data_IF_176611667208
#
_entry.id   IF_176611667208
#
_cell.length_a   1.000
_cell.length_b   1.000
_cell.length_c   1.000
_cell.angle_alpha   90.00
_cell.angle_beta   90.00
_cell.angle_gamma   90.00
#
_symmetry.space_group_name_H-M   'P 1'
#
loop_
_entity.id
_entity.type
_entity.pdbx_description
1 polymer ?
#
# COMPACT_ATOMS: atom_id res chain seq x y z
N UNK A 1 17.69 -10.98 1.81
CA UNK A 1 16.74 -10.46 0.34
C UNK A 1 16.24 -8.55 0.34
N UNK A 2 16.31 -8.39 -0.78
CA UNK A 2 16.22 -6.81 -1.44
C UNK A 2 14.76 -6.67 -0.79
N UNK A 3 14.42 -5.68 -0.28
CA UNK A 3 13.28 -5.40 0.21
C UNK A 3 12.39 -4.76 -0.68
N UNK A 4 13.17 -4.15 -1.95
CA UNK A 4 12.36 -3.78 -2.68
C UNK A 4 11.41 -4.78 -3.90
N UNK A 5 11.44 -5.99 -3.89
CA UNK A 5 11.21 -7.21 -4.54
C UNK A 5 9.89 -7.74 -3.83
N UNK A 6 10.22 -7.17 -1.98
CA UNK A 6 8.97 -7.94 -1.40
C UNK A 6 7.46 -7.27 -1.89
N UNK A 7 6.34 -8.14 -1.73
CA UNK A 7 5.38 -7.71 -2.01
C UNK A 7 4.61 -7.34 -0.34
N UNK A 8 4.76 -7.68 0.14
CA UNK A 8 4.70 -7.56 1.72
C UNK A 8 5.82 -7.33 2.96
N UNK A 9 5.97 -6.40 3.46
CA UNK A 9 6.49 -6.26 4.69
C UNK A 9 6.00 -6.24 6.17
N UNK A 10 6.63 -7.05 7.11
CA UNK A 10 5.76 -6.73 8.40
C UNK A 10 6.25 -5.59 9.08
N UNK A 11 5.93 -5.52 10.38
CA UNK A 11 6.16 -3.72 10.79
C UNK A 11 7.91 -3.91 11.66
N UNK A 12 8.16 -5.51 11.67
CA UNK A 12 9.54 -5.40 12.53
C UNK A 12 10.70 -5.77 11.47
N UNK A 13 10.43 -5.76 10.25
CA UNK A 13 11.42 -5.66 8.83
C UNK A 13 11.33 -3.90 8.71
N UNK A 14 10.31 -3.51 9.11
CA UNK A 14 10.05 -1.62 8.19
C UNK A 14 11.01 -0.22 9.55
N UNK A 15 11.57 0.53 8.88
CA UNK A 15 12.31 1.57 9.40
C UNK A 15 11.53 2.72 8.92
N UNK A 16 12.10 3.50 9.44
CA UNK A 16 12.04 4.63 8.78
C UNK A 16 12.71 5.53 7.33
N UNK A 17 13.98 4.79 6.92
CA UNK A 17 14.24 4.44 5.89
C UNK A 17 13.49 4.18 4.74
N UNK A 18 12.28 3.10 5.07
CA UNK A 18 11.80 2.60 4.28
C UNK A 18 10.30 2.89 3.29
N UNK A 19 10.16 4.54 4.00
CA UNK A 19 9.09 5.33 3.19
C UNK A 19 9.25 5.09 1.82
N UNK A 20 9.98 5.06 0.93
CA UNK A 20 9.79 4.74 -0.33
C UNK A 20 9.14 3.10 -0.77
N UNK A 21 9.06 2.12 0.30
CA UNK A 21 8.61 1.06 -0.31
C UNK A 21 7.14 0.63 0.58
N UNK A 22 6.89 1.49 1.91
CA UNK A 22 5.43 1.45 2.55
C UNK A 22 4.68 2.59 2.62
N UNK A 23 5.66 4.10 2.11
CA UNK A 23 4.46 4.71 2.83
C UNK A 23 4.80 5.57 4.22
N UNK A 24 5.29 7.13 4.63
CA UNK A 24 5.36 7.67 5.62
C UNK A 24 4.94 7.00 7.16
N UNK A 25 3.34 6.62 6.88
CA UNK A 25 2.99 5.92 7.95
C UNK A 25 3.43 4.51 8.63
N UNK A 26 3.61 3.79 7.51
CA UNK A 26 4.22 2.32 7.80
C UNK A 26 5.38 2.42 8.54
N UNK A 27 6.50 3.38 7.44
CA UNK A 27 7.83 3.19 8.05
C UNK A 27 7.75 3.63 9.16
N UNK A 28 6.77 4.92 9.92
CA UNK A 28 6.97 5.22 11.59
C UNK A 28 6.14 4.27 12.27
N UNK A 29 5.39 3.72 12.01
CA UNK A 29 4.47 2.27 12.87
C UNK A 29 5.62 1.36 12.66
N UNK A 30 6.18 1.57 11.76
CA UNK A 30 7.40 -0.24 11.43
C UNK A 30 8.70 0.34 12.88
N UNK A 31 9.16 1.90 12.61
CA UNK A 31 10.20 2.07 13.35
C UNK A 31 9.85 2.29 15.15
N UNK A 32 8.06 2.28 15.43
CA UNK A 32 7.72 2.58 16.82
C UNK A 32 8.04 0.99 16.90
N UNK A 33 7.34 0.05 16.44
CA UNK A 33 6.69 -1.07 16.63
C UNK A 33 8.56 -1.51 17.11
N UNK A 34 9.66 -1.74 16.37
CA UNK A 34 10.67 -2.24 16.15
C UNK A 34 11.39 -1.74 17.63
N UNK A 35 11.06 -0.64 18.00
CA UNK A 35 11.75 0.70 18.61
C UNK A 35 11.29 -0.17 20.95
N UNK A 36 9.86 0.54 20.37
CA UNK A 36 8.95 0.87 21.32
C UNK A 36 8.38 -1.09 22.08
N UNK A 37 8.04 -1.74 21.30
CA UNK A 37 7.65 -2.76 21.53
C UNK A 37 8.26 -3.91 22.83
N UNK A 38 10.20 -4.08 22.18
CA UNK A 38 10.99 -3.85 23.39
C UNK A 38 10.81 -3.51 24.40
N UNK A 39 10.20 -2.18 24.79
CA UNK A 39 10.42 -1.70 26.25
C UNK A 39 8.92 -1.38 27.00
N UNK A 40 8.09 -2.75 26.40
CA UNK A 40 6.86 -2.57 26.54
C UNK A 40 6.09 -1.80 26.59
N UNK A 41 5.46 -0.66 25.43
CA UNK A 41 4.96 -0.61 24.81
C UNK A 41 4.00 -1.26 23.92
N UNK A 42 2.55 -1.39 24.16
CA UNK A 42 1.90 -1.77 23.09
C UNK A 42 1.91 -1.12 21.94
N UNK A 43 2.16 -1.87 21.12
CA UNK A 43 1.82 -1.67 19.27
C UNK A 43 1.31 -2.86 18.36
N UNK A 44 -0.31 -2.35 18.02
CA UNK A 44 -0.42 -3.44 17.28
C UNK A 44 0.24 -4.01 15.64
N UNK A 45 0.52 -5.46 15.87
CA UNK A 45 1.41 -5.85 14.98
C UNK A 45 0.71 -5.83 13.80
N UNK A 46 1.28 -6.12 12.51
CA UNK A 46 0.70 -6.17 11.30
C UNK A 46 1.87 -6.26 9.91
N UNK A 47 1.30 -5.64 8.79
CA UNK A 47 1.91 -5.63 7.67
C UNK A 47 1.84 -4.75 6.58
N UNK A 48 2.80 -4.08 5.91
CA UNK A 48 2.30 -2.90 5.27
C UNK A 48 2.73 -4.14 3.49
N UNK A 49 1.64 -3.64 2.68
CA UNK A 49 1.85 -4.04 0.74
C UNK A 49 2.13 -2.80 0.56
N UNK A 50 3.48 -3.38 -0.16
CA UNK A 50 4.15 -2.63 -0.55
C UNK A 50 4.01 -1.65 -1.68
N UNK A 51 4.76 -0.52 -2.30
CA UNK A 51 4.41 0.47 -3.64
C UNK A 51 4.75 -0.98 -4.82
N UNK A 52 5.83 -2.12 -4.57
CA UNK A 52 6.06 -2.95 -5.36
C UNK A 52 5.04 -4.29 -6.27
N UNK A 53 3.85 -4.59 -4.61
CA UNK A 53 2.54 -4.93 -4.94
C UNK A 53 1.83 -4.08 -5.55
N UNK A 54 1.85 -2.69 -5.29
CA UNK A 54 0.67 -1.50 -6.27
C UNK A 54 1.51 -1.50 -7.84
N UNK A 55 2.62 -1.32 -7.82
CA UNK A 55 2.79 -1.43 -9.34
C UNK A 55 2.76 -2.56 -9.88
N UNK A 56 2.76 -3.67 -9.24
CA UNK A 56 2.80 -5.25 -9.92
C UNK A 56 1.43 -5.81 -10.33
N UNK A 57 0.44 -4.71 -9.27
CA UNK A 57 -0.77 -5.23 -9.46
C UNK A 57 -1.27 -4.13 -11.27
N UNK A 58 -0.75 -2.81 -10.78
CA UNK A 58 -1.27 -2.11 -12.13
C UNK A 58 -0.88 -2.84 -13.78
N UNK A 59 0.02 -3.51 -13.68
CA UNK A 59 1.19 -3.96 -14.50
C UNK A 59 0.63 -5.07 -15.47
N UNK A 60 0.11 -5.61 -14.40
CA UNK A 60 -0.29 -7.30 -14.24
C UNK A 60 -2.04 -7.25 -15.03
N UNK A 61 -2.57 -6.47 -14.30
CA UNK A 61 -4.02 -5.68 -14.52
C UNK A 61 -4.29 -5.49 -15.96
N UNK A 62 -3.04 -4.85 -16.70
CA UNK A 62 -2.77 -3.81 -17.79
C UNK A 62 -4.02 -2.80 -18.13
N UNK A 63 -4.44 -2.39 -16.67
CA UNK A 63 -5.05 -1.39 -16.44
C UNK A 63 -4.45 -0.19 -16.56
N UNK A 64 -2.53 0.10 -16.58
CA UNK A 64 -2.11 1.23 -16.59
C UNK A 64 -1.86 2.35 -17.93
N UNK A 65 -1.95 1.38 -18.91
CA UNK A 65 -2.06 1.95 -20.60
C UNK A 65 -3.37 2.84 -20.44
N UNK A 66 -4.63 1.90 -20.22
CA UNK A 66 -5.76 2.64 -19.80
C UNK A 66 -5.75 4.11 -18.82
N UNK A 67 -5.33 4.01 -17.97
CA UNK A 67 -4.92 4.75 -16.66
C UNK A 67 -4.04 6.21 -17.93
N UNK A 68 -3.40 5.95 -18.25
CA UNK A 68 -2.33 6.64 -19.16
C UNK A 68 -3.29 7.41 -19.98
N UNK A 69 -4.06 6.59 -21.06
CA UNK A 69 -5.10 7.65 -21.97
C UNK A 69 -6.13 8.34 -21.44
N UNK A 70 -7.11 7.54 -20.35
CA UNK A 70 -7.99 8.59 -19.78
C UNK A 70 -7.18 10.04 -19.02
N UNK A 71 -5.85 10.05 -18.95
CA UNK A 71 -5.35 10.85 -18.34
C UNK A 71 -4.80 11.58 -19.30
N UNK A 72 -4.54 11.61 -20.87
CA UNK A 72 -3.54 12.09 -21.65
C UNK A 72 -4.29 13.32 -22.06
N UNK A 73 -5.19 13.94 -22.03
CA UNK A 73 -5.71 15.39 -22.35
C UNK A 73 -6.38 15.69 -20.76
N UNK A 74 -6.29 15.34 -20.03
CA UNK A 74 -6.39 15.89 -18.45
C UNK A 74 -6.02 17.23 -18.20
N UNK A 75 -7.19 18.94 -18.33
CA UNK A 75 -7.07 19.63 -17.50
C UNK A 75 -7.03 19.69 -16.20
N UNK A 76 -6.00 19.88 -15.39
CA UNK A 76 -6.19 20.04 -14.22
C UNK A 76 -7.12 21.40 -13.44
N UNK A 77 -7.46 22.47 -14.34
CA UNK A 77 -8.58 23.41 -14.14
C UNK A 77 -9.63 23.33 -14.77
N UNK A 78 -9.46 22.27 -15.12
CA UNK A 78 -11.15 21.85 -15.33
C UNK A 78 -11.89 20.52 -14.26
N UNK A 79 -12.25 21.65 -13.29
CA UNK A 79 -13.16 20.39 -12.17
C UNK A 79 -14.29 19.70 -12.21
N UNK A 80 -14.97 19.30 -13.54
CA UNK A 80 -15.64 18.75 -14.23
C UNK A 80 -15.33 17.33 -14.88
N UNK A 81 -14.18 17.81 -15.74
CA UNK A 81 -13.56 17.06 -16.43
C UNK A 81 -12.48 15.98 -15.23
N UNK A 82 -11.75 16.67 -14.21
CA UNK A 82 -11.45 15.94 -13.02
C UNK A 82 -12.20 14.87 -12.46
N UNK A 83 -13.45 15.31 -12.40
CA UNK A 83 -14.06 14.30 -11.77
C UNK A 83 -14.73 12.85 -12.65
N UNK A 84 -15.09 13.47 -13.84
CA UNK A 84 -15.21 12.64 -14.76
C UNK A 84 -14.04 11.24 -14.98
N UNK A 85 -13.03 12.06 -15.42
CA UNK A 85 -11.73 10.89 -15.02
C UNK A 85 -10.90 10.65 -14.42
N UNK A 86 -11.67 11.19 -13.01
CA UNK A 86 -11.38 10.34 -11.52
C UNK A 86 -12.15 9.03 -11.37
N UNK A 87 -13.43 9.49 -11.34
CA UNK A 87 -14.26 8.61 -11.51
C UNK A 87 -14.03 7.39 -12.40
N UNK A 88 -13.76 7.53 -13.65
CA UNK A 88 -13.32 6.59 -14.67
C UNK A 88 -12.26 5.37 -14.46
N UNK A 89 -11.10 6.33 -13.52
CA UNK A 89 -10.01 5.74 -13.02
C UNK A 89 -10.64 4.76 -11.56
N UNK A 90 -11.22 5.23 -10.82
CA UNK A 90 -11.38 4.77 -9.98
C UNK A 90 -12.60 3.49 -10.09
N UNK A 91 -13.18 3.45 -11.53
CA UNK A 91 -13.73 2.19 -11.56
C UNK A 91 -13.21 1.51 -12.24
N UNK A 92 -12.01 1.80 -13.07
CA UNK A 92 -10.88 0.84 -13.71
C UNK A 92 -10.11 0.40 -12.54
N UNK A 93 -10.01 0.55 -11.81
CA UNK A 93 -8.87 -0.32 -10.66
C UNK A 93 -9.87 -0.93 -9.84
N UNK A 94 -11.02 -0.80 -9.13
CA UNK A 94 -12.05 -1.29 -8.49
C UNK A 94 -12.08 -2.86 -9.26
N UNK A 95 -12.54 -2.92 -10.51
CA UNK A 95 -13.00 -3.84 -11.41
C UNK A 95 -11.68 -4.46 -12.30
N UNK A 96 -10.22 -4.05 -11.86
CA UNK A 96 -9.35 -4.91 -12.07
C UNK A 96 -8.83 -6.00 -10.98
N UNK A 97 -9.13 -7.02 -11.92
CA UNK A 97 -8.20 -8.47 -11.36
C UNK A 97 -7.08 -8.39 -10.34
N UNK A 98 -7.15 -8.93 -9.50
CA UNK A 98 -6.17 -8.51 -8.55
C UNK A 98 -5.11 -10.30 -8.82
N UNK A 99 -4.01 -9.56 -9.11
CA UNK A 99 -2.89 -10.52 -9.40
C UNK A 99 -2.80 -11.99 -8.75
N UNK A 100 -2.35 -13.28 -9.05
CA UNK A 100 -2.39 -14.42 -7.93
C UNK A 100 -1.08 -14.23 -6.97
N UNK A 101 -0.01 -13.63 -7.19
CA UNK A 101 1.16 -13.29 -6.84
C UNK A 101 0.66 -12.10 -5.51
N UNK A 102 -0.08 -11.42 -5.76
CA UNK A 102 -0.31 -10.10 -4.57
C UNK A 102 -1.02 -10.94 -3.81
N UNK A 103 -2.20 -11.57 -4.41
CA UNK A 103 -3.15 -11.84 -3.63
C UNK A 103 -3.11 -13.00 -2.53
N UNK A 104 -1.65 -13.93 -2.78
CA UNK A 104 -1.25 -14.90 -2.12
C UNK A 104 0.00 -14.37 -1.29
N UNK A 105 0.62 -13.39 -1.14
CA UNK A 105 1.22 -12.68 -0.22
C UNK A 105 0.55 -11.84 0.66
N UNK A 106 -0.37 -11.32 0.45
CA UNK A 106 -1.69 -11.05 1.71
C UNK A 106 -1.99 -11.60 2.38
N UNK A 107 -2.63 -13.15 1.50
CA UNK A 107 -3.57 -13.79 2.25
C UNK A 107 -2.83 -14.27 3.18
N UNK A 108 -1.83 -14.61 2.89
CA UNK A 108 -0.17 -15.11 3.44
C UNK A 108 0.08 -14.44 4.71
N UNK A 109 0.23 -13.21 4.43
CA UNK A 109 0.45 -12.30 5.50
C UNK A 109 -1.20 -12.09 6.74
N UNK A 110 -2.30 -12.50 6.26
CA UNK A 110 -2.92 -12.20 6.82
C UNK A 110 -3.35 -13.69 7.32
N UNK A 111 -2.89 -14.74 7.29
CA UNK A 111 -2.74 -15.66 7.62
C UNK A 111 -2.18 -15.85 8.98
N UNK A 112 -0.88 -15.73 9.09
CA UNK A 112 0.49 -15.77 9.85
C UNK A 112 -0.53 -14.31 10.95
N UNK A 113 -1.04 -13.51 10.68
CA UNK A 113 -1.29 -12.18 11.81
C UNK A 113 -2.95 -13.12 12.60
N UNK A 114 -3.23 -13.97 11.79
CA UNK A 114 -4.46 -15.02 13.14
C UNK A 114 -3.78 -15.44 13.68
N UNK A 115 -2.58 -16.30 13.17
CA UNK A 115 -1.80 -16.75 14.04
C UNK A 115 -1.63 -16.79 15.43
N UNK A 116 -0.93 -14.83 15.45
CA UNK A 116 -0.98 -14.12 16.30
C UNK A 116 -1.62 -13.64 17.59
N UNK A 117 -2.67 -13.29 16.54
CA UNK A 117 -3.54 -12.31 17.35
C UNK A 117 -4.99 -13.19 17.75
N UNK A 118 -5.43 -14.69 16.91
CA UNK A 118 -6.61 -15.25 17.15
C UNK A 118 -7.20 -15.67 15.56
N UNK A 119 -8.13 -16.55 15.67
CA UNK A 119 -8.76 -16.43 14.42
C UNK A 119 -9.42 -16.04 14.04
N UNK A 120 -9.76 -15.62 12.58
CA UNK A 120 -10.81 -14.46 12.05
C UNK A 120 -10.21 -13.12 12.65
N UNK A 121 -8.78 -12.74 13.00
CA UNK A 121 -8.76 -11.61 13.56
C UNK A 121 -9.84 -10.31 12.37
N UNK A 122 -9.78 -9.74 13.12
CA UNK A 122 -10.52 -8.22 12.80
C UNK A 122 -9.45 -7.15 12.43
N UNK A 123 -9.16 -6.70 11.17
CA UNK A 123 -7.78 -5.58 10.78
C UNK A 123 -8.52 -4.39 10.43
N UNK A 124 -7.35 -3.48 10.59
CA UNK A 124 -7.96 -2.10 10.34
C UNK A 124 -6.73 -1.93 8.81
N UNK A 125 -7.58 -1.55 7.16
CA UNK A 125 -6.78 -1.38 6.32
C UNK A 125 -6.63 0.08 6.19
N UNK A 126 -5.12 0.65 5.95
CA UNK A 126 -4.84 2.04 5.94
C UNK A 126 -3.64 2.25 4.94
N UNK A 127 -4.32 3.64 4.36
CA UNK A 127 -3.72 4.17 3.15
C UNK A 127 -2.23 4.83 3.54
N UNK A 128 -1.17 4.53 3.40
CA UNK A 128 -0.12 4.96 3.15
C UNK A 128 1.07 5.63 2.04
N UNK A 129 1.01 6.62 1.87
CA UNK A 129 1.31 6.96 0.15
C UNK A 129 3.28 7.21 0.63
N UNK A 130 3.49 6.73 -0.30
CA UNK A 130 5.14 7.39 -0.44
C UNK A 130 5.54 8.71 -0.29
N UNK A 131 4.56 9.44 -0.93
CA UNK A 131 4.76 10.90 -1.18
C UNK A 131 3.96 12.29 -0.25
N UNK A 132 3.90 11.64 0.82
CA UNK A 132 2.34 12.74 1.95
C UNK A 132 3.64 13.00 2.65
N UNK A 133 4.30 12.98 2.80
CA UNK A 133 6.05 13.38 3.71
C UNK A 133 7.06 14.07 2.80
N UNK A 134 6.43 14.42 1.30
CA UNK A 134 7.46 15.21 0.32
C UNK A 134 6.85 16.90 1.28
N UNK A 135 7.63 17.53 0.87
CA UNK A 135 7.57 18.82 1.97
C UNK A 135 6.40 20.10 1.08
N UNK A 136 6.55 19.13 -0.35
CA UNK A 136 5.41 20.55 -1.53
C UNK A 136 4.32 19.69 -1.31
N UNK A 137 3.87 18.38 -0.72
CA UNK A 137 2.74 17.42 -0.91
C UNK A 137 1.71 17.82 0.34
N UNK A 138 1.24 18.78 0.32
CA UNK A 138 0.16 18.85 1.24
C UNK A 138 -1.02 20.57 0.19
#
# INVERSE_FOLDING_TARGET
MEKENMLVLWFDQIGIEDVRYVGGKNASLGEMYRLLTPRGISIPNGFAVTARAYRLFLERSGIIEQIRGILSDLNTHNVNQLQEKGHRIRELIRHAEMPPEVKEAILEGYYHLCLQCGENTDVAVRSSATAEDLPDAS
#
